data_IF_054901700759
#
_entry.id   IF_054901700759
#
_cell.length_a   1.000
_cell.length_b   1.000
_cell.length_c   1.000
_cell.angle_alpha   90.00
_cell.angle_beta   90.00
_cell.angle_gamma   90.00
#
_symmetry.space_group_name_H-M   'P 1'
#
loop_
_entity.id
_entity.type
_entity.pdbx_description
1 polymer ?
#
# COMPACT_ATOMS: atom_id res chain seq x y z
N UNK A 1 -29.90 2.90 -18.54
CA UNK A 1 -28.95 3.27 -17.82
C UNK A 1 -29.74 4.70 -17.75
N UNK A 2 -29.37 4.95 -16.47
CA UNK A 2 -30.52 6.04 -15.63
C UNK A 2 -28.82 7.37 -15.57
N UNK A 3 -29.11 8.37 -15.57
CA UNK A 3 -28.66 9.72 -15.66
C UNK A 3 -27.35 9.30 -14.29
N UNK A 4 -28.37 9.09 -12.98
CA UNK A 4 -28.06 8.50 -11.91
C UNK A 4 -26.97 7.26 -11.79
N UNK A 5 -26.87 6.85 -12.27
CA UNK A 5 -26.26 5.50 -12.49
C UNK A 5 -24.81 5.97 -13.00
N UNK A 6 -24.70 6.80 -13.97
CA UNK A 6 -23.70 7.21 -15.26
C UNK A 6 -23.00 8.14 -14.23
N UNK A 7 -23.42 8.87 -13.30
CA UNK A 7 -22.99 9.80 -13.21
C UNK A 7 -21.86 9.24 -11.51
N UNK A 8 -22.95 8.19 -10.52
CA UNK A 8 -22.24 7.12 -9.93
C UNK A 8 -21.04 6.90 -10.36
N UNK A 9 -20.74 6.39 -11.10
CA UNK A 9 -20.25 5.52 -11.43
C UNK A 9 -18.56 5.89 -11.52
N UNK A 10 -18.79 7.43 -12.42
CA UNK A 10 -17.54 8.40 -12.14
C UNK A 10 -17.27 9.01 -11.03
N UNK A 11 -18.48 9.26 -10.58
CA UNK A 11 -18.11 9.62 -9.18
C UNK A 11 -17.40 8.90 -8.30
N UNK A 12 -17.35 7.27 -7.98
CA UNK A 12 -16.88 6.31 -7.78
C UNK A 12 -15.07 6.64 -8.05
N UNK A 13 -15.23 6.33 -9.50
CA UNK A 13 -13.85 6.73 -9.88
C UNK A 13 -12.91 7.88 -9.51
N UNK A 14 -13.74 8.73 -9.64
CA UNK A 14 -13.34 10.29 -9.48
C UNK A 14 -12.88 10.19 -7.54
N UNK A 15 -13.27 9.47 -6.87
CA UNK A 15 -13.43 9.76 -5.46
C UNK A 15 -12.25 8.60 -4.92
N UNK A 16 -12.07 7.68 -5.92
CA UNK A 16 -10.93 6.93 -5.77
C UNK A 16 -9.31 7.36 -6.64
N UNK A 17 -9.37 8.33 -7.21
CA UNK A 17 -8.26 9.65 -7.50
C UNK A 17 -8.29 10.38 -6.67
N UNK A 18 -9.33 11.07 -6.75
CA UNK A 18 -8.99 12.46 -5.73
C UNK A 18 -8.80 12.37 -4.59
N UNK A 19 -9.16 11.19 -3.53
CA UNK A 19 -8.91 11.30 -2.18
C UNK A 19 -7.48 11.00 -1.97
N UNK A 20 -6.82 9.75 -2.75
CA UNK A 20 -5.13 10.02 -2.33
C UNK A 20 -4.71 11.48 -2.88
N UNK A 21 -5.04 12.27 -3.53
CA UNK A 21 -4.45 13.46 -4.22
C UNK A 21 -4.80 14.54 -3.10
N UNK A 22 -5.88 14.63 -2.47
CA UNK A 22 -6.01 15.53 -1.45
C UNK A 22 -5.32 14.84 -0.33
N UNK A 23 -5.38 13.71 0.30
CA UNK A 23 -4.18 13.11 1.61
C UNK A 23 -3.33 13.36 1.32
N UNK A 24 -1.99 13.70 -0.27
CA UNK A 24 -0.83 13.29 -0.49
C UNK A 24 -0.94 15.38 -0.39
N UNK A 25 -1.92 16.11 -0.69
CA UNK A 25 -1.76 17.93 -0.72
C UNK A 25 -2.03 17.65 0.69
N UNK A 26 -2.59 17.16 1.64
CA UNK A 26 -2.71 17.83 3.08
C UNK A 26 -1.58 17.56 4.34
N UNK A 27 -1.03 16.95 3.88
CA UNK A 27 0.24 16.10 3.98
C UNK A 27 1.90 16.73 4.24
N UNK A 28 1.50 17.14 2.75
CA UNK A 28 2.74 17.75 2.20
C UNK A 28 3.05 18.85 2.87
N UNK A 29 2.43 19.38 3.36
CA UNK A 29 2.66 20.57 4.26
C UNK A 29 3.18 20.51 5.41
N UNK A 30 3.49 18.99 5.75
CA UNK A 30 3.77 18.72 7.15
C UNK A 30 5.20 18.36 7.17
N UNK A 31 5.95 18.75 7.36
CA UNK A 31 7.47 18.10 7.83
C UNK A 31 8.31 18.50 6.82
N UNK A 32 9.60 18.53 6.82
CA UNK A 32 10.69 18.92 5.85
C UNK A 32 10.84 17.98 4.67
N UNK A 33 10.07 17.22 4.67
CA UNK A 33 10.79 16.17 3.40
C UNK A 33 10.00 15.79 2.12
N UNK A 34 8.89 16.98 2.38
CA UNK A 34 8.00 17.27 1.10
C UNK A 34 7.00 16.01 0.27
N UNK A 35 7.54 15.89 -0.65
CA UNK A 35 6.47 14.92 -1.63
C UNK A 35 7.57 13.72 -1.55
N UNK A 36 9.01 13.97 -1.57
CA UNK A 36 9.38 12.49 -1.89
C UNK A 36 9.09 11.16 -0.63
N UNK A 37 9.11 11.22 -0.13
CA UNK A 37 8.22 9.74 0.62
C UNK A 37 7.01 9.07 0.25
N UNK A 38 6.02 10.19 -0.10
CA UNK A 38 5.27 9.89 -1.01
C UNK A 38 5.23 9.07 -2.52
N UNK A 39 5.99 9.75 -3.14
CA UNK A 39 6.71 9.06 -4.20
C UNK A 39 7.43 7.96 -3.67
N UNK A 40 8.16 7.68 -2.77
CA UNK A 40 8.71 6.52 -2.74
C UNK A 40 7.94 5.17 -1.96
N UNK A 41 7.04 5.70 -1.40
CA UNK A 41 5.57 4.07 -0.80
C UNK A 41 4.98 3.91 -2.32
N UNK A 42 4.50 5.24 -3.23
CA UNK A 42 4.21 4.83 -4.63
C UNK A 42 5.19 3.55 -5.14
N UNK A 43 6.16 3.68 -5.30
CA UNK A 43 7.24 2.92 -5.99
C UNK A 43 7.28 1.93 -4.90
N UNK A 44 7.36 1.67 -3.74
CA UNK A 44 7.49 0.39 -2.98
C UNK A 44 5.70 -0.65 -3.61
N UNK A 45 4.48 0.39 -3.71
CA UNK A 45 3.75 -0.76 -4.12
C UNK A 45 3.53 -1.37 -5.66
N UNK A 46 4.55 -0.39 -6.46
CA UNK A 46 4.49 -0.94 -7.96
C UNK A 46 5.55 -1.72 -7.85
N UNK A 47 6.80 -1.43 -6.68
CA UNK A 47 7.84 -2.64 -7.04
C UNK A 47 7.31 -4.08 -6.38
N UNK A 48 6.31 -3.85 -4.80
CA UNK A 48 6.29 -5.29 -4.82
C UNK A 48 4.49 -5.97 -5.93
N UNK A 49 4.26 -5.43 -6.16
CA UNK A 49 3.31 -6.00 -7.47
C UNK A 49 4.53 -6.64 -8.40
N UNK A 50 6.01 -6.02 -9.20
CA UNK A 50 6.37 -6.70 -9.96
C UNK A 50 6.87 -8.35 -9.49
N UNK A 51 6.98 -8.37 -8.26
CA UNK A 51 7.50 -9.54 -7.54
C UNK A 51 5.93 -10.56 -7.09
N UNK A 52 4.64 -9.85 -6.90
CA UNK A 52 3.55 -10.69 -6.37
C UNK A 52 2.98 -11.27 -7.50
N UNK A 53 2.60 -10.45 -8.27
CA UNK A 53 1.74 -10.82 -9.67
C UNK A 53 2.54 -11.60 -10.44
N UNK A 54 3.75 -11.88 -10.71
CA UNK A 54 4.23 -13.32 -11.54
C UNK A 54 4.14 -14.59 -10.64
N UNK A 55 4.45 -14.20 -8.97
CA UNK A 55 4.96 -15.20 -7.71
C UNK A 55 3.17 -16.38 -7.92
N UNK A 56 1.93 -15.01 -8.18
CA UNK A 56 1.08 -15.51 -8.36
C UNK A 56 0.56 -16.24 -9.06
N UNK A 57 0.89 -15.45 -10.14
CA UNK A 57 0.10 -16.49 -11.58
C UNK A 57 1.17 -17.42 -12.12
N UNK A 58 2.66 -17.55 -11.50
CA UNK A 58 3.44 -18.49 -12.55
C UNK A 58 3.56 -19.69 -11.35
N UNK A 59 3.44 -19.19 -10.15
CA UNK A 59 3.70 -20.48 -9.08
C UNK A 59 2.60 -20.75 -8.35
N UNK A 60 2.07 -19.98 -7.54
CA UNK A 60 0.98 -20.05 -6.28
C UNK A 60 -0.12 -20.83 -7.00
N UNK A 61 -0.99 -19.95 -8.02
CA UNK A 61 -1.89 -20.75 -8.25
C UNK A 61 -1.87 -22.11 -9.45
N UNK A 62 -0.68 -22.26 -9.71
CA UNK A 62 -0.44 -23.67 -10.65
C UNK A 62 -0.27 -24.55 -9.45
N UNK A 63 0.62 -24.21 -8.56
CA UNK A 63 0.75 -25.11 -7.10
C UNK A 63 -0.10 -25.20 -6.27
N UNK A 64 -1.27 -24.73 -6.14
CA UNK A 64 -1.90 -24.80 -5.45
C UNK A 64 -3.59 -25.82 -6.87
N UNK A 65 -3.52 -25.61 -8.06
CA UNK A 65 -4.50 -26.62 -8.67
C UNK A 65 -3.59 -27.85 -8.69
N UNK A 66 -2.71 -28.11 -8.35
CA UNK A 66 -1.17 -29.24 -8.56
C UNK A 66 -1.78 -30.07 -7.58
N UNK A 67 -1.57 -29.41 -6.35
CA UNK A 67 -2.28 -30.25 -5.32
C UNK A 67 -3.69 -30.32 -5.20
N UNK A 68 -4.40 -30.39 -6.25
CA UNK A 68 -6.36 -30.48 -5.88
C UNK A 68 -6.50 -29.71 -5.32
N UNK A 69 -6.34 -27.94 -5.26
CA UNK A 69 -7.17 -26.78 -4.67
C UNK A 69 -8.02 -26.64 -5.31
N UNK A 70 -9.44 -26.83 -5.42
CA UNK A 70 -10.63 -25.88 -6.25
C UNK A 70 -10.35 -24.51 -6.04
N UNK A 71 -9.83 -23.72 -7.09
CA UNK A 71 -9.86 -22.44 -7.18
C UNK A 71 -10.92 -21.67 -6.97
N UNK A 72 -12.02 -21.90 -8.18
CA UNK A 72 -13.61 -21.84 -8.16
C UNK A 72 -14.50 -22.20 -7.13
N UNK A 73 -14.33 -22.58 -5.93
CA UNK A 73 -14.91 -22.77 -5.19
C UNK A 73 -15.37 -22.26 -4.58
N UNK A 74 -16.99 -21.89 -4.29
CA UNK A 74 -17.67 -20.79 -3.32
C UNK A 74 -17.28 -20.88 -2.13
N UNK A 75 -16.86 -22.25 -1.41
CA UNK A 75 -16.95 -22.36 -0.15
C UNK A 75 -16.23 -23.42 0.55
N UNK A 76 -15.97 -23.73 1.80
CA UNK A 76 -14.92 -24.55 2.50
C UNK A 76 -13.74 -24.70 2.28
N UNK A 77 -12.81 -25.77 2.61
CA UNK A 77 -11.70 -25.91 2.49
C UNK A 77 -10.77 -25.00 1.48
N UNK A 78 -10.95 -25.61 0.05
CA UNK A 78 -10.38 -24.80 -1.03
C UNK A 78 -10.43 -23.55 -0.52
N UNK A 79 -11.73 -22.90 -0.84
CA UNK A 79 -11.72 -21.42 -0.92
C UNK A 79 -10.88 -20.81 0.77
N UNK A 80 -10.65 -21.72 1.81
CA UNK A 80 -9.99 -21.14 2.91
C UNK A 80 -8.69 -20.93 2.46
N UNK A 81 -8.00 -22.54 2.02
CA UNK A 81 -6.49 -22.43 1.08
C UNK A 81 -5.95 -21.47 0.39
N UNK A 82 -7.21 -21.21 -0.37
CA UNK A 82 -6.94 -20.08 -1.59
C UNK A 82 -6.58 -18.57 -1.16
N UNK A 83 -8.02 -18.26 -0.29
CA UNK A 83 -7.78 -16.68 0.76
C UNK A 83 -6.54 -17.13 1.56
N UNK A 84 -6.24 -18.28 2.65
CA UNK A 84 -4.80 -17.80 3.13
C UNK A 84 -3.73 -17.73 2.07
N UNK A 85 -3.27 -18.38 1.39
CA UNK A 85 -2.26 -18.31 0.31
C UNK A 85 -2.16 -16.88 -0.33
N UNK A 86 -3.31 -16.55 -1.29
CA UNK A 86 -3.21 -15.26 -1.67
C UNK A 86 -3.38 -14.09 -0.35
N UNK A 87 -3.59 -13.84 0.47
CA UNK A 87 -3.34 -13.23 1.63
C UNK A 87 -1.96 -13.04 2.06
N UNK A 88 -1.44 -14.24 2.57
CA UNK A 88 0.21 -14.23 2.77
C UNK A 88 0.95 -13.56 1.61
N UNK A 89 0.89 -14.09 0.67
CA UNK A 89 1.82 -13.76 -0.89
C UNK A 89 0.93 -11.55 -0.89
N UNK A 90 0.15 -11.70 -0.75
CA UNK A 90 0.08 -10.16 -0.64
C UNK A 90 1.11 -9.38 0.45
N UNK A 91 0.62 -10.10 1.80
CA UNK A 91 1.23 -9.48 2.73
C UNK A 91 3.03 -9.76 3.28
N UNK A 92 3.35 -10.77 2.26
CA UNK A 92 4.80 -10.73 2.46
C UNK A 92 5.26 -10.00 1.39
N UNK A 93 4.58 -9.72 0.01
CA UNK A 93 5.42 -8.90 -1.10
C UNK A 93 5.39 -7.67 -0.53
N UNK A 94 4.34 -7.07 -0.15
CA UNK A 94 3.63 -5.44 0.03
C UNK A 94 4.76 -5.51 1.29
N UNK A 95 4.31 -5.75 2.67
CA UNK A 95 5.73 -5.42 3.69
C UNK A 95 6.73 -5.37 3.89
N UNK A 96 7.13 -6.77 2.76
CA UNK A 96 8.58 -6.72 2.76
C UNK A 96 9.34 -5.30 1.73
N UNK A 97 8.91 -5.32 0.89
CA UNK A 97 8.73 -4.18 -0.35
C UNK A 97 9.36 -2.45 0.72
N UNK A 98 7.98 -2.56 1.32
CA UNK A 98 7.65 -1.34 2.62
C UNK A 98 9.14 -1.05 3.46
N UNK A 99 9.38 -2.21 3.99
CA UNK A 99 10.44 -2.84 4.96
C UNK A 99 11.92 -2.11 4.20
N UNK A 100 12.02 -2.59 2.71
CA UNK A 100 13.59 -2.36 1.75
C UNK A 100 13.48 -0.98 1.52
N UNK A 101 12.48 -0.18 1.50
CA UNK A 101 12.70 1.46 1.09
C UNK A 101 12.75 2.02 2.30
N UNK A 102 11.99 1.47 3.84
CA UNK A 102 12.28 2.31 4.76
C UNK A 102 13.96 2.01 5.28
N UNK A 103 14.68 0.63 4.88
CA UNK A 103 15.44 0.72 5.53
C UNK A 103 16.80 1.09 4.90
N UNK A 104 16.80 1.38 3.41
CA UNK A 104 17.80 1.80 1.99
C UNK A 104 17.36 2.95 1.73
N UNK A 105 16.19 3.22 1.61
CA UNK A 105 15.80 4.40 0.81
C UNK A 105 15.59 5.94 1.99
N UNK A 106 15.29 5.75 2.84
CA UNK A 106 14.15 6.72 4.15
C UNK A 106 14.91 6.67 5.09
N UNK A 107 16.15 5.68 5.09
CA UNK A 107 17.24 5.55 6.54
C UNK A 107 17.28 6.70 7.28
N UNK A 108 17.71 8.03 6.31
CA UNK A 108 18.23 9.21 6.92
C UNK A 108 17.43 10.52 7.01
N UNK A 109 16.04 9.83 6.86
CA UNK A 109 15.04 11.04 6.69
C UNK A 109 13.94 11.22 8.38
N UNK A 110 14.57 12.60 8.63
CA UNK A 110 14.31 13.00 9.45
C UNK A 110 12.62 12.87 9.92
N UNK A 111 11.82 12.97 9.40
CA UNK A 111 10.25 13.18 9.11
C UNK A 111 9.67 12.31 10.27
N UNK A 112 8.93 12.89 11.72
CA UNK A 112 7.72 12.17 12.05
C UNK A 112 6.87 11.39 11.78
N UNK A 113 6.51 12.40 10.57
CA UNK A 113 5.73 12.00 9.43
C UNK A 113 5.95 11.11 8.63
N UNK A 114 6.91 10.75 8.39
CA UNK A 114 7.79 9.80 7.29
C UNK A 114 6.50 8.31 7.18
N UNK A 115 6.31 7.66 8.07
CA UNK A 115 5.81 6.53 7.98
C UNK A 115 4.28 6.31 6.92
N UNK A 116 3.71 7.89 7.84
CA UNK A 116 2.19 8.33 7.38
C UNK A 116 2.34 8.89 5.69
N UNK A 117 3.65 9.48 5.10
CA UNK A 117 3.62 10.12 3.82
C UNK A 117 3.55 8.71 2.81
N UNK A 118 4.58 7.96 3.09
CA UNK A 118 4.77 6.31 2.50
C UNK A 118 3.68 5.92 2.30
N UNK A 119 2.47 5.41 3.74
CA UNK A 119 1.79 4.95 3.80
C UNK A 119 0.70 5.61 2.59
N UNK A 120 0.37 6.78 2.55
CA UNK A 120 -0.90 7.70 1.61
C UNK A 120 -0.05 7.20 0.14
N UNK A 121 1.10 7.55 0.13
CA UNK A 121 1.77 6.88 -1.35
C UNK A 121 1.46 5.36 -1.87
N UNK A 122 1.60 4.57 -0.87
CA UNK A 122 1.61 3.23 -0.88
C UNK A 122 -0.36 2.97 -1.14
N UNK A 123 -1.20 3.05 -0.20
CA UNK A 123 -2.24 2.81 -0.60
C UNK A 123 -3.26 3.75 -1.40
N UNK A 124 -2.39 5.42 -1.63
CA UNK A 124 -3.11 5.92 -2.57
C UNK A 124 -3.21 5.53 -4.10
N UNK A 125 -1.48 5.48 -4.28
CA UNK A 125 -1.12 4.84 -5.82
C UNK A 125 -2.34 3.76 -6.26
N UNK A 126 -2.77 2.80 -5.36
CA UNK A 126 -3.25 1.51 -5.37
C UNK A 126 -4.70 2.01 -5.91
N UNK A 127 -5.19 2.93 -4.72
CA UNK A 127 -6.58 4.09 -4.99
C UNK A 127 -6.70 4.43 -6.25
N UNK A 128 -5.74 5.05 -6.66
CA UNK A 128 -5.54 5.40 -8.17
C UNK A 128 -5.85 4.52 -9.59
N UNK A 129 -5.26 3.66 -9.23
CA UNK A 129 -4.80 2.26 -9.85
C UNK A 129 -6.20 1.77 -10.67
N UNK A 130 -6.95 1.50 -9.12
CA UNK A 130 -8.21 1.08 -9.06
C UNK A 130 -9.09 2.29 -9.66
N UNK A 131 -9.49 3.16 -9.63
CA UNK A 131 -9.91 4.17 -10.29
C UNK A 131 -9.78 4.51 -11.29
N UNK A 132 -8.86 4.44 -11.62
CA UNK A 132 -8.67 4.46 -13.26
C UNK A 132 -8.94 3.01 -14.23
N UNK A 133 -8.73 1.81 -13.49
CA UNK A 133 -9.13 0.77 -13.88
C UNK A 133 -10.65 0.52 -14.04
N UNK A 134 -11.31 1.42 -13.22
CA UNK A 134 -13.09 1.59 -12.49
C UNK A 134 -13.40 2.82 -13.97
N UNK A 135 -12.85 3.78 -14.78
CA UNK A 135 -13.15 4.75 -15.57
C UNK A 135 -12.76 3.47 -17.05
N UNK A 136 -11.79 2.59 -17.05
CA UNK A 136 -11.38 1.93 -18.32
C UNK A 136 -12.43 1.07 -18.41
N UNK A 137 -13.20 0.06 -17.64
CA UNK A 137 -14.47 -0.70 -17.63
C UNK A 137 -15.61 0.32 -17.72
N UNK A 138 -15.72 1.16 -17.37
CA UNK A 138 -16.65 2.55 -17.69
C UNK A 138 -17.25 2.35 -19.27
N UNK A 139 -15.40 2.84 -19.88
CA UNK A 139 -15.80 3.40 -21.11
C UNK A 139 -16.05 2.09 -22.23
N UNK A 140 -15.48 0.95 -21.38
CA UNK A 140 -15.56 -0.30 -22.37
C UNK A 140 -16.98 -0.42 -22.58
N UNK A 141 -17.82 -0.72 -21.49
CA UNK A 141 -19.23 -0.85 -21.23
C UNK A 141 -19.80 0.36 -21.59
N UNK A 142 -19.45 1.05 -22.12
CA UNK A 142 -20.03 2.79 -23.04
C UNK A 142 -19.97 2.15 -24.36
N UNK A 143 -18.91 2.20 -25.08
CA UNK A 143 -18.77 1.27 -25.84
C UNK A 143 -19.10 0.18 -26.66
N UNK A 144 -19.25 -0.62 -26.00
CA UNK A 144 -19.95 -1.97 -26.23
C UNK A 144 -21.08 -1.72 -26.26
N UNK A 145 -21.94 -0.65 -25.62
CA UNK A 145 -23.69 -0.70 -25.68
C UNK A 145 -24.01 0.41 -26.70
N UNK A 146 -22.90 1.10 -27.58
CA UNK A 146 -23.19 1.57 -28.67
C UNK A 146 -23.59 0.62 -29.91
N UNK A 147 -25.20 1.10 -30.93
CA UNK A 147 -25.81 0.17 -31.96
C UNK A 147 -24.66 -0.07 -32.90
N UNK A 148 -24.65 -1.59 -32.81
CA UNK A 148 -24.40 -2.38 -33.59
C UNK A 148 -22.62 -2.73 -33.13
N UNK A 149 -22.47 -2.30 -32.10
CA UNK A 149 -21.23 -2.64 -31.35
C UNK A 149 -20.52 -4.16 -31.26
N UNK A 150 -21.98 -4.91 -30.85
CA UNK A 150 -21.88 -6.59 -30.70
C UNK A 150 -22.19 -7.51 -32.02
N UNK A 151 -22.17 -7.02 -32.93
CA UNK A 151 -22.26 -7.28 -34.51
C UNK A 151 -20.80 -8.04 -34.81
N UNK A 152 -19.97 -7.42 -34.24
CA UNK A 152 -18.45 -7.41 -35.05
C UNK A 152 -17.86 -8.82 -33.72
N UNK A 153 -19.05 -9.55 -33.17
CA UNK A 153 -18.38 -10.92 -32.43
C UNK A 153 -19.57 -11.98 -32.91
N UNK A 154 -19.02 -13.36 -32.62
CA UNK A 154 -19.86 -14.50 -32.99
C UNK A 154 -21.05 -14.66 -32.15
N UNK A 155 -22.11 -15.20 -32.28
CA UNK A 155 -22.82 -15.18 -31.14
C UNK A 155 -23.26 -15.30 -29.76
N UNK A 156 -22.43 -16.84 -29.49
CA UNK A 156 -22.30 -16.70 -28.26
C UNK A 156 -20.76 -15.91 -27.40
N UNK A 157 -20.24 -15.04 -28.17
CA UNK A 157 -19.47 -14.19 -27.28
C UNK A 157 -20.06 -12.82 -27.16
N UNK A 158 -21.52 -12.48 -28.34
CA UNK A 158 -21.99 -11.29 -27.79
C UNK A 158 -23.33 -11.95 -27.41
N UNK A 159 -24.10 -12.90 -26.68
CA UNK A 159 -24.21 -13.49 -25.60
C UNK A 159 -24.18 -12.66 -24.34
N UNK A 160 -22.30 -13.89 -24.25
CA UNK A 160 -21.86 -13.14 -22.73
C UNK A 160 -21.54 -11.71 -22.59
N UNK A 161 -20.96 -11.30 -23.47
CA UNK A 161 -20.61 -9.62 -23.32
C UNK A 161 -21.94 -9.08 -23.21
N UNK A 162 -23.13 -9.29 -23.94
CA UNK A 162 -24.48 -8.72 -23.27
C UNK A 162 -24.76 -9.03 -21.56
N UNK A 163 -25.07 -10.39 -21.59
CA UNK A 163 -25.12 -11.07 -20.59
C UNK A 163 -23.68 -10.01 -19.16
N UNK A 164 -22.87 -9.25 -19.44
CA UNK A 164 -21.76 -8.54 -18.42
C UNK A 164 -22.15 -7.26 -18.59
N UNK A 165 -22.66 -6.66 -19.29
CA UNK A 165 -23.60 -5.26 -19.48
C UNK A 165 -24.67 -5.51 -18.83
N UNK A 166 -25.58 -6.34 -19.04
CA UNK A 166 -26.66 -6.33 -18.02
C UNK A 166 -26.23 -6.50 -16.54
N UNK A 167 -25.47 -7.14 -16.31
CA UNK A 167 -25.07 -7.60 -14.81
C UNK A 167 -24.65 -5.85 -14.25
N UNK A 168 -23.31 -5.32 -15.12
CA UNK A 168 -22.62 -4.30 -14.37
C UNK A 168 -23.61 -3.18 -14.32
N UNK A 169 -24.43 -2.92 -15.32
CA UNK A 169 -25.98 -1.88 -14.88
C UNK A 169 -26.71 -2.40 -13.87
N UNK A 170 -27.08 -3.65 -13.51
CA UNK A 170 -27.71 -4.39 -12.47
C UNK A 170 -27.07 -3.62 -11.48
N UNK A 171 -26.50 -3.41 -11.24
CA UNK A 171 -25.84 -3.03 -9.44
C UNK A 171 -26.49 -1.67 -9.20
N UNK A 172 -27.12 -1.96 -7.84
CA UNK A 172 -27.72 -1.25 -7.23
C UNK A 172 -27.15 0.13 -6.86
N UNK A 173 -28.05 1.54 -6.58
CA UNK A 173 -27.34 2.60 -7.03
C UNK A 173 -26.53 2.95 -5.30
N UNK A 174 -26.77 2.49 -4.30
CA UNK A 174 -26.30 2.34 -3.05
C UNK A 174 -25.01 1.47 -2.79
N UNK A 175 -24.33 0.99 -4.15
CA UNK A 175 -23.40 0.01 -4.35
C UNK A 175 -22.87 0.37 -4.84
N UNK A 176 -23.08 1.29 -5.63
CA UNK A 176 -22.32 2.23 -6.81
C UNK A 176 -20.93 3.12 -6.57
N UNK A 177 -20.46 2.82 -5.01
CA UNK A 177 -19.36 3.76 -4.39
C UNK A 177 -19.04 2.73 -3.86
N UNK A 178 -18.93 1.80 -3.61
CA UNK A 178 -18.54 0.52 -2.67
C UNK A 178 -16.79 0.46 -3.11
N UNK A 179 -16.43 0.77 -4.02
CA UNK A 179 -15.27 0.65 -4.74
C UNK A 179 -14.23 1.89 -4.14
N UNK A 180 -15.01 3.04 -3.90
CA UNK A 180 -14.39 4.06 -3.47
C UNK A 180 -14.00 4.04 -2.05
N UNK A 181 -15.58 3.18 -1.25
CA UNK A 181 -15.20 3.02 -0.14
C UNK A 181 -14.77 1.85 0.80
N UNK A 182 -14.03 0.69 -0.25
CA UNK A 182 -12.99 -0.25 0.28
C UNK A 182 -11.46 0.68 0.33
N UNK A 183 -11.40 1.27 -1.32
CA UNK A 183 -10.26 2.06 -1.13
C UNK A 183 -9.90 3.12 -0.27
N UNK A 184 -10.32 3.81 0.47
CA UNK A 184 -11.06 4.69 2.07
C UNK A 184 -9.99 3.27 2.70
N UNK A 185 -10.63 2.35 3.12
CA UNK A 185 -10.14 1.50 3.82
C UNK A 185 -8.74 0.89 3.50
N UNK A 186 -8.32 0.62 2.70
CA UNK A 186 -7.64 0.04 2.17
C UNK A 186 -5.99 1.06 2.51
N UNK A 187 -6.52 2.22 2.06
CA UNK A 187 -5.68 3.24 2.61
C UNK A 187 -5.37 3.51 4.04
N UNK A 188 -6.01 3.48 4.89
CA UNK A 188 -6.02 3.57 6.37
C UNK A 188 -5.79 2.23 6.92
N UNK A 189 -5.92 1.14 6.51
CA UNK A 189 -4.89 0.27 6.19
C UNK A 189 -3.18 0.39 6.18
N UNK A 190 -3.14 0.49 5.16
CA UNK A 190 -1.76 0.51 4.37
C UNK A 190 -1.04 2.36 5.58
N UNK A 191 -1.77 3.11 5.89
CA UNK A 191 -1.26 4.27 7.20
C UNK A 191 -0.85 3.47 8.18
N UNK A 192 -1.25 2.63 8.55
CA UNK A 192 -1.42 2.07 10.09
C UNK A 192 -0.29 0.83 9.50
N UNK A 193 0.20 0.18 8.15
CA UNK A 193 0.65 -0.88 8.36
C UNK A 193 2.45 -0.34 8.00
N UNK A 194 1.78 1.03 7.31
CA UNK A 194 3.38 1.78 7.51
C UNK A 194 3.90 2.16 8.44
N UNK A 195 3.52 2.51 9.50
CA UNK A 195 3.68 3.06 10.85
C UNK A 195 4.23 1.45 11.42
N UNK A 196 3.92 0.38 11.17
CA UNK A 196 4.26 -0.72 11.99
C UNK A 196 5.47 -1.14 11.44
N UNK A 197 5.81 -1.03 10.23
CA UNK A 197 6.94 -1.67 9.31
C UNK A 197 8.48 -0.79 9.48
N UNK A 198 7.94 0.70 9.51
CA UNK A 198 8.77 1.90 9.68
C UNK A 198 9.34 1.85 11.42
N UNK A 199 8.91 1.20 12.24
CA UNK A 199 8.58 0.75 13.96
C UNK A 199 9.88 -0.34 13.81
N UNK A 200 9.39 -0.94 13.03
CA UNK A 200 10.21 -2.73 13.02
C UNK A 200 11.95 -1.90 12.76
N UNK A 201 12.01 -1.24 11.38
CA UNK A 201 13.45 -0.51 11.50
C UNK A 201 14.20 0.13 12.07
N UNK A 202 13.10 1.47 12.92
CA UNK A 202 13.47 2.35 14.07
C UNK A 202 14.06 1.69 14.94
N UNK A 203 13.55 0.61 15.47
CA UNK A 203 13.54 0.01 16.57
C UNK A 203 14.48 -1.44 16.78
N UNK A 204 14.88 -1.68 15.25
CA UNK A 204 15.68 -2.64 15.09
C UNK A 204 14.84 -4.37 15.56
N UNK A 205 13.37 -3.75 15.60
CA UNK A 205 12.81 -4.86 16.36
C UNK A 205 11.63 -5.70 15.02
N UNK A 206 12.07 -6.57 14.60
CA UNK A 206 11.49 -7.29 13.59
C UNK A 206 10.08 -8.13 13.73
N UNK A 207 9.62 -8.22 15.08
CA UNK A 207 8.35 -8.57 15.20
C UNK A 207 7.44 -7.24 14.60
N UNK A 208 7.70 -6.05 14.89
CA UNK A 208 6.53 -5.10 14.10
C UNK A 208 6.41 -5.78 12.50
N UNK A 209 7.66 -5.80 11.78
CA UNK A 209 7.27 -6.13 10.40
C UNK A 209 6.30 -7.62 10.17
N UNK A 210 6.67 -8.77 11.30
CA UNK A 210 5.76 -9.67 11.13
C UNK A 210 4.21 -9.62 11.13
N UNK A 211 4.17 -8.60 12.30
CA UNK A 211 2.56 -7.78 12.75
C UNK A 211 2.12 -7.45 11.48
N UNK A 212 3.07 -6.46 10.76
CA UNK A 212 2.17 -6.47 9.27
C UNK A 212 2.28 -7.10 8.60
N UNK A 213 3.23 -8.08 8.35
CA UNK A 213 2.62 -9.31 7.40
C UNK A 213 1.61 -9.60 7.82
N UNK A 214 1.55 -10.08 8.80
CA UNK A 214 0.20 -10.76 9.36
C UNK A 214 -1.25 -10.47 9.26
N UNK A 215 -1.31 -8.51 9.70
CA UNK A 215 -2.11 -7.73 9.76
C UNK A 215 -3.01 -7.79 8.20
N UNK A 216 -2.41 -7.87 7.14
CA UNK A 216 -2.18 -7.60 5.72
C UNK A 216 -2.76 -9.14 5.08
N UNK A 217 -2.13 -10.03 5.58
CA UNK A 217 -2.38 -11.36 4.98
C UNK A 217 -3.55 -11.37 5.39
N UNK A 218 -3.89 -11.65 6.54
CA UNK A 218 -5.20 -11.73 8.14
C UNK A 218 -6.51 -10.85 6.50
N UNK A 219 -5.92 -9.21 6.39
CA UNK A 219 -7.24 -8.65 5.71
C UNK A 219 -7.26 -9.35 4.79
N UNK A 220 -6.54 -9.69 3.83
CA UNK A 220 -7.10 -10.07 2.28
C UNK A 220 -7.23 -11.21 1.95
N UNK A 221 -6.92 -12.17 3.06
CA UNK A 221 -7.28 -13.69 3.27
C UNK A 221 -9.05 -13.98 3.56
N UNK A 222 -9.55 -12.53 4.37
CA UNK A 222 -10.42 -12.36 4.55
C UNK A 222 -11.37 -11.70 3.49
N UNK A 223 -10.94 -10.60 3.02
CA UNK A 223 -11.76 -10.01 1.36
C UNK A 223 -11.76 -11.27 0.26
N UNK A 224 -10.90 -12.25 0.08
CA UNK A 224 -11.11 -13.07 -0.96
C UNK A 224 -12.03 -13.91 -0.98
N UNK A 225 -12.56 -14.34 0.99
CA UNK A 225 -13.06 -15.65 1.52
C UNK A 225 -14.56 -15.42 1.63
N UNK A 226 -14.42 -13.62 2.06
CA UNK A 226 -15.70 -12.75 2.42
C UNK A 226 -16.79 -12.65 1.27
N UNK A 227 -15.83 -12.09 -0.04
CA UNK A 227 -16.51 -11.73 -1.39
C UNK A 227 -17.07 -12.72 -1.15
N UNK A 228 -17.06 -14.23 -1.63
CA UNK A 228 -17.75 -15.07 -2.00
C UNK A 228 -19.01 -15.91 -1.20
N UNK A 229 -18.57 -14.91 0.12
CA UNK A 229 -19.74 -15.86 1.25
C UNK A 229 -20.69 -14.85 2.28
N UNK A 230 -20.32 -13.19 1.78
CA UNK A 230 -21.18 -12.38 2.87
C UNK A 230 -21.89 -11.68 1.41
N UNK A 231 -22.72 -10.70 1.67
CA UNK A 231 -22.95 -9.32 1.22
C UNK A 231 -22.12 -8.00 1.19
N UNK A 232 -21.88 -7.46 -0.25
CA UNK A 232 -20.81 -6.78 0.06
C UNK A 232 -21.05 -5.30 0.53
N UNK A 233 -21.85 -4.80 1.15
CA UNK A 233 -21.85 -4.02 1.56
C UNK A 233 -21.40 -4.38 3.93
N UNK A 234 -21.97 -5.83 3.94
CA UNK A 234 -21.01 -5.98 5.10
C UNK A 234 -19.70 -6.52 4.82
N UNK A 235 -19.14 -7.05 4.12
CA UNK A 235 -18.22 -7.03 3.62
C UNK A 235 -17.76 -5.87 3.68
N UNK A 236 -17.48 -4.51 3.04
CA UNK A 236 -16.81 -3.28 3.19
C UNK A 236 -17.07 -2.27 4.71
N UNK A 237 -18.06 -2.75 5.48
CA UNK A 237 -17.76 -2.69 6.81
C UNK A 237 -17.38 -3.36 7.65
N UNK A 238 -17.10 -4.57 7.49
CA UNK A 238 -16.35 -5.26 8.13
C UNK A 238 -14.86 -4.73 7.99
N UNK A 239 -14.32 -4.76 6.73
CA UNK A 239 -12.98 -4.16 6.41
C UNK A 239 -12.72 -3.11 6.73
N UNK A 240 -13.94 -2.16 6.76
CA UNK A 240 -13.61 -0.58 7.03
C UNK A 240 -13.64 -0.48 8.75
N UNK A 241 -14.31 -1.22 9.57
CA UNK A 241 -14.11 -0.93 11.23
C UNK A 241 -12.94 -1.71 11.14
N UNK A 242 -12.24 -2.79 10.57
CA UNK A 242 -10.62 -3.53 11.20
C UNK A 242 -9.81 -2.34 10.29
N UNK A 243 -9.98 -1.66 9.53
CA UNK A 243 -8.96 -0.81 8.99
C UNK A 243 -8.84 0.45 9.70
N UNK A 244 -9.59 0.96 10.54
CA UNK A 244 -9.90 1.89 11.11
C UNK A 244 -9.33 1.69 12.82
N UNK A 245 -9.48 0.35 12.95
CA UNK A 245 -9.06 -0.02 14.09
C UNK A 245 -7.22 -0.35 14.53
N UNK A 246 -6.74 -1.13 13.22
CA UNK A 246 -5.49 -1.32 12.45
C UNK A 246 -4.96 0.12 12.97
N UNK A 247 -5.87 1.29 11.86
CA UNK A 247 -4.82 2.28 12.39
C UNK A 247 -4.50 2.90 13.78
N UNK A 248 -5.81 2.91 14.30
CA UNK A 248 -6.03 3.36 15.40
C UNK A 248 -5.01 3.07 16.43
N UNK A 249 -4.92 1.64 16.66
CA UNK A 249 -3.89 0.89 17.02
C UNK A 249 -2.42 1.43 16.56
N UNK A 250 -2.08 1.54 15.06
CA UNK A 250 -1.04 1.62 14.97
C UNK A 250 -0.61 3.17 15.24
N UNK A 251 -1.05 4.47 14.78
CA UNK A 251 -0.99 5.46 15.85
C UNK A 251 -0.81 5.36 16.92
N UNK A 252 -1.39 4.73 18.30
CA UNK A 252 -1.30 4.60 19.66
C UNK A 252 0.16 4.03 19.83
N UNK A 253 0.90 3.01 19.02
CA UNK A 253 1.55 2.11 18.87
C UNK A 253 3.30 3.27 18.32
N UNK A 254 2.89 3.71 17.67
CA UNK A 254 3.80 4.29 16.57
C UNK A 254 5.15 4.78 17.30
N UNK A 255 6.29 5.35 16.43
CA UNK A 255 7.68 5.85 17.21
C UNK A 255 7.30 7.45 17.33
N UNK A 256 7.33 7.48 18.22
CA UNK A 256 7.12 8.60 18.80
C UNK A 256 8.88 9.59 18.83
N UNK A 257 9.14 10.00 17.88
CA UNK A 257 10.83 10.48 17.78
C UNK A 257 10.64 11.46 18.77
N UNK A 258 11.39 11.07 19.92
CA UNK A 258 12.26 11.77 20.88
C UNK A 258 13.02 12.03 19.91
N UNK A 259 13.11 13.83 19.21
CA UNK A 259 14.08 14.85 19.27
C UNK A 259 15.15 14.53 19.83
N UNK A 260 16.23 13.76 19.35
CA UNK A 260 17.32 13.54 20.09
C UNK A 260 17.85 14.54 21.35
N UNK A 261 17.13 14.17 22.37
CA UNK A 261 17.42 14.79 23.72
C UNK A 261 18.60 14.58 23.96
N UNK A 262 20.10 15.21 22.99
CA UNK A 262 20.99 15.16 23.29
C UNK A 262 21.58 14.11 24.09
N UNK A 263 21.77 12.99 23.09
CA UNK A 263 23.07 12.31 23.58
C UNK A 263 24.46 13.33 23.24
N UNK A 264 24.70 13.54 24.49
CA UNK A 264 26.11 14.63 24.55
C UNK A 264 26.72 14.27 23.02
N UNK A 265 26.89 14.68 22.55
CA UNK A 265 28.02 14.96 21.80
C UNK A 265 28.76 15.77 22.85
N UNK A 266 29.50 14.79 23.61
CA UNK A 266 30.79 15.33 24.23
C UNK A 266 31.82 16.31 23.16
N UNK A 267 31.83 17.76 23.57
CA UNK A 267 32.38 17.90 22.19
C UNK A 267 33.94 17.75 22.12
N UNK A 268 34.14 16.81 20.05
CA UNK A 268 34.76 16.39 19.98
C UNK A 268 36.37 16.66 21.38
N UNK A 269 36.81 16.12 21.31
CA UNK A 269 38.13 16.21 22.36
C UNK A 269 38.99 17.23 21.70
N UNK A 270 39.04 18.60 23.02
CA UNK A 270 39.83 19.52 22.27
C UNK A 270 41.27 19.05 22.10
N UNK A 271 41.44 18.86 21.26
CA UNK A 271 43.27 18.33 20.51
C UNK A 271 43.77 19.80 20.92
N UNK A 272 44.02 20.11 22.26
CA UNK A 272 45.19 21.13 22.71
C UNK A 272 46.61 20.64 21.78
N UNK A 273 46.60 21.24 20.58
CA UNK A 273 47.92 21.34 19.94
C UNK A 273 48.49 22.19 20.35
N UNK A 274 49.19 21.81 21.98
CA UNK A 274 50.67 22.23 22.51
C UNK A 274 51.62 22.08 21.30
N UNK A 275 51.74 22.74 20.51
CA UNK A 275 53.06 22.83 19.83
C UNK A 275 53.94 23.09 20.57
N UNK A 276 55.13 22.11 20.67
CA UNK A 276 56.45 22.20 22.02
C UNK A 276 56.70 23.64 21.26
N UNK A 277 56.65 24.82 21.56
CA UNK A 277 57.73 25.73 21.52
C UNK A 277 59.14 25.38 21.21
N UNK A 278 59.33 25.09 19.64
CA UNK A 278 60.89 25.09 19.65
C UNK A 278 61.60 26.12 19.67
N UNK A 279 62.74 26.08 20.39
CA UNK A 279 63.39 27.44 20.57
C UNK A 279 64.69 27.55 19.73
N UNK A 280 64.95 28.57 19.72
CA UNK A 280 65.87 28.96 18.57
C UNK A 280 67.34 27.89 18.33
N UNK A 281 67.23 27.37 20.00
CA UNK A 281 68.45 26.70 20.10
C UNK A 281 68.23 25.52 20.10
N UNK A 282 67.16 24.65 19.92
CA UNK A 282 66.77 23.35 19.63
C UNK A 282 66.52 23.35 17.95
N UNK A 283 66.61 24.25 17.57
CA UNK A 283 66.89 24.28 15.62
C UNK A 283 68.28 24.52 15.60
N UNK A 284 68.98 25.45 16.13
CA UNK A 284 70.72 25.28 15.98
C UNK A 284 71.37 23.77 16.61
N UNK A 285 70.78 22.85 17.56
CA UNK A 285 71.25 21.70 18.01
C UNK A 285 71.11 20.55 16.73
N UNK A 286 69.97 20.26 16.40
CA UNK A 286 69.57 19.82 15.09
C UNK A 286 70.45 20.15 13.63
N UNK A 287 71.05 21.64 13.49
CA UNK A 287 71.87 21.07 12.15
C UNK A 287 73.48 19.87 12.12
N UNK A 288 73.41 19.64 13.61
CA UNK A 288 74.59 19.13 13.97
C UNK A 288 74.69 17.39 13.59
N UNK A 289 73.26 17.36 14.35
CA UNK A 289 72.91 16.02 14.13
C UNK A 289 72.28 14.98 12.76
#
# INVERSE_FOLDING_TARGET
MTILALALRIINALFMIGIPFLAALMIYRRGKDGFRPIWIGTAAFILSQVGHIPFNQFLMLPALKAWGVDIAAGFGAPLWILGAAAGLSAGVFEEITRYLVFRFWLKNSPSENLPIKVGIGHGGVEAVLAGLLALYALIQVLVLRGEGALAAFDPDRAALIQSQLEAYWAIPWHQSLLGAWERISAMAFHLGASLMVYKSVRQKNPLWLVIAVIGHALLNAFAVIALRQLDFILLEGIVFVFAGLWLGWAWSVRVKDQVDAGEGLLPPPQVLFSAPQITSKQIEESRYD
#
